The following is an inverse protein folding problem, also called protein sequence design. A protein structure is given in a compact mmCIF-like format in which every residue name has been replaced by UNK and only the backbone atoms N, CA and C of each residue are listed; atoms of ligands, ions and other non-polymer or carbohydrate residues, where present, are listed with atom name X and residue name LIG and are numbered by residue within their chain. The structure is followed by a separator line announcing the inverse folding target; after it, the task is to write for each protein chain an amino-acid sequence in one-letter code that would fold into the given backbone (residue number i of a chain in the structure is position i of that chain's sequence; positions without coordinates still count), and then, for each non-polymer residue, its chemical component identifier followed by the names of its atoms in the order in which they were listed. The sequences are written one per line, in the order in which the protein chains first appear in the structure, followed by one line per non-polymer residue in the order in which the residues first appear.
data_IF_499078313550
#
_entry.id   IF_499078313550
#
_cell.length_a   1.000
_cell.length_b   1.000
_cell.length_c   1.000
_cell.angle_alpha   90.00
_cell.angle_beta   90.00
_cell.angle_gamma   90.00
#
_symmetry.space_group_name_H-M   'P 1'
#
loop_
_entity.id
_entity.type
_entity.pdbx_description
1 polymer ?
#
# COMPACT_ATOMS: atom_id res chain seq x y z
N UNK A 1 23.46 -19.60 43.14
CA UNK A 1 23.73 -18.26 43.10
C UNK A 1 23.50 -17.94 41.79
N UNK A 2 22.70 -17.15 41.65
CA UNK A 2 21.99 -16.50 40.05
C UNK A 2 23.38 -15.71 39.78
N UNK A 3 24.30 -16.23 38.65
CA UNK A 3 24.73 -14.64 37.78
C UNK A 3 24.27 -14.44 37.74
N UNK A 4 24.38 -12.82 37.80
CA UNK A 4 23.77 -11.78 36.50
C UNK A 4 24.46 -11.83 35.37
N UNK A 5 24.07 -12.83 34.78
CA UNK A 5 24.47 -12.13 33.44
C UNK A 5 24.93 -10.73 33.09
N UNK A 6 25.80 -10.74 32.68
CA UNK A 6 26.77 -9.64 32.03
C UNK A 6 26.27 -8.72 30.64
N UNK A 7 25.05 -7.71 30.77
CA UNK A 7 24.68 -7.63 29.95
C UNK A 7 24.91 -6.18 29.69
N UNK A 8 25.87 -5.99 28.04
CA UNK A 8 25.58 -4.49 27.59
C UNK A 8 24.31 -3.86 27.21
N UNK A 9 24.58 -2.44 28.05
CA UNK A 9 22.94 -1.42 28.49
C UNK A 9 23.80 -0.35 27.44
N UNK A 10 23.09 0.26 26.45
CA UNK A 10 23.41 1.43 25.46
C UNK A 10 22.88 2.19 26.26
N UNK A 11 23.47 3.31 26.71
CA UNK A 11 23.23 4.87 27.29
C UNK A 11 23.88 5.68 26.09
N UNK A 12 24.54 5.68 24.96
CA UNK A 12 25.23 6.74 24.19
C UNK A 12 24.57 6.13 22.40
N UNK A 13 24.63 7.13 21.44
CA UNK A 13 24.25 6.37 20.39
C UNK A 13 24.94 5.63 19.76
N UNK A 14 26.47 5.96 20.06
CA UNK A 14 27.58 5.21 19.41
C UNK A 14 27.32 3.74 20.05
N UNK A 15 27.09 3.75 21.25
CA UNK A 15 26.72 2.20 21.45
C UNK A 15 25.79 1.25 20.39
N UNK A 16 25.28 2.06 19.56
CA UNK A 16 24.42 1.35 18.83
C UNK A 16 24.56 0.95 17.30
N UNK A 17 25.73 1.32 17.23
CA UNK A 17 26.22 1.45 15.71
C UNK A 17 27.20 0.12 15.46
N UNK A 18 27.72 0.00 15.92
CA UNK A 18 28.23 -1.38 15.97
C UNK A 18 27.15 -2.68 15.53
N UNK A 19 26.02 -2.38 15.78
CA UNK A 19 24.89 -3.11 15.84
C UNK A 19 23.92 -3.14 15.02
N UNK A 20 23.86 -2.09 14.41
CA UNK A 20 23.39 -1.27 13.62
C UNK A 20 22.67 -2.58 11.94
N UNK A 21 23.85 -3.09 11.35
CA UNK A 21 23.58 -3.80 10.52
C UNK A 21 22.97 -5.21 10.63
N UNK A 22 23.29 -5.47 12.10
CA UNK A 22 22.86 -6.91 12.55
C UNK A 22 21.39 -6.79 12.71
N UNK A 23 20.83 -5.40 13.79
CA UNK A 23 19.23 -4.80 14.09
C UNK A 23 18.85 -4.94 12.90
N UNK A 24 19.07 -4.40 11.27
CA UNK A 24 18.64 -3.77 10.43
C UNK A 24 17.92 -5.45 9.84
N UNK A 25 19.02 -6.43 9.71
CA UNK A 25 19.05 -7.53 8.88
C UNK A 25 18.21 -8.44 9.74
N UNK A 26 17.89 -8.58 11.04
CA UNK A 26 17.09 -9.13 11.94
C UNK A 26 15.84 -8.40 11.52
N UNK A 27 15.52 -7.10 11.69
CA UNK A 27 14.23 -6.04 11.84
C UNK A 27 13.40 -6.59 10.28
N UNK A 28 13.99 -6.80 9.53
CA UNK A 28 13.81 -6.83 7.75
C UNK A 28 12.59 -8.43 8.26
N UNK A 29 12.99 -8.96 8.96
CA UNK A 29 12.81 -10.61 8.95
C UNK A 29 11.65 -10.73 9.80
N UNK A 30 12.03 -10.40 11.70
CA UNK A 30 11.25 -10.84 12.42
C UNK A 30 10.64 -9.55 13.25
N UNK A 31 9.79 -9.98 14.15
CA UNK A 31 9.31 -8.92 15.35
C UNK A 31 10.20 -8.41 15.86
N UNK A 32 9.59 -7.23 16.64
CA UNK A 32 10.59 -6.14 17.18
C UNK A 32 11.07 -7.34 18.64
N UNK A 33 9.97 -7.66 18.79
CA UNK A 33 10.34 -8.48 20.39
C UNK A 33 11.08 -9.63 20.32
N UNK A 34 10.97 -10.47 18.63
CA UNK A 34 12.20 -10.88 18.40
C UNK A 34 13.44 -10.91 18.29
N UNK A 35 13.33 -9.80 17.83
CA UNK A 35 14.92 -8.80 17.74
C UNK A 35 15.81 -8.61 18.96
N UNK A 36 14.63 -8.11 19.66
CA UNK A 36 14.93 -8.01 20.99
C UNK A 36 15.83 -9.06 21.43
N UNK A 37 14.92 -9.55 21.28
CA UNK A 37 15.08 -11.53 22.09
C UNK A 37 16.71 -12.54 21.72
N UNK A 38 16.66 -12.07 19.88
CA UNK A 38 18.26 -12.49 19.70
C UNK A 38 19.54 -11.60 20.10
N UNK A 39 19.15 -10.34 20.52
CA UNK A 39 20.16 -9.09 20.65
C UNK A 39 20.28 -9.65 22.60
N UNK A 40 19.42 -9.88 22.99
CA UNK A 40 19.93 -10.08 24.61
C UNK A 40 20.12 -11.52 24.61
N UNK A 41 20.32 -12.94 23.75
CA UNK A 41 20.38 -13.89 23.37
C UNK A 41 22.20 -14.21 23.27
N UNK A 42 22.11 -13.87 22.21
CA UNK A 42 23.01 -13.81 21.08
C UNK A 42 24.06 -12.70 21.40
N UNK A 43 23.90 -11.91 21.57
CA UNK A 43 24.61 -10.50 21.16
C UNK A 43 25.05 -9.81 23.22
N UNK A 44 24.37 -10.05 24.02
CA UNK A 44 24.09 -10.12 25.56
C UNK A 44 23.85 -8.20 25.63
N UNK A 45 23.13 -7.93 24.44
CA UNK A 45 22.87 -6.44 24.11
C UNK A 45 21.21 -6.19 24.28
N UNK A 46 21.15 -5.11 25.80
CA UNK A 46 19.83 -5.85 26.18
C UNK A 46 19.57 -3.59 26.44
N UNK A 47 18.46 -3.70 25.54
CA UNK A 47 17.86 -2.39 25.50
C UNK A 47 16.08 -2.28 25.70
N UNK A 48 15.57 -0.80 25.89
CA UNK A 48 13.87 -1.16 25.90
C UNK A 48 13.50 -0.85 24.41
N UNK A 49 12.32 -1.40 24.62
CA UNK A 49 11.61 -1.33 23.14
C UNK A 49 11.28 -0.11 22.92
N UNK A 50 11.47 0.51 23.58
CA UNK A 50 11.29 2.41 23.10
C UNK A 50 12.74 2.69 22.58
N UNK A 51 13.97 2.34 22.93
CA UNK A 51 14.93 2.55 22.53
C UNK A 51 15.13 2.18 20.99
N UNK A 52 14.77 0.60 21.12
CA UNK A 52 14.82 0.44 19.94
C UNK A 52 13.86 0.69 18.78
N UNK A 53 12.42 1.04 19.21
CA UNK A 53 11.65 2.08 18.09
C UNK A 53 12.49 3.61 17.48
N UNK A 54 12.59 4.10 18.74
CA UNK A 54 13.40 5.49 18.30
C UNK A 54 15.07 4.89 17.11
N UNK A 55 15.68 4.28 17.43
CA UNK A 55 16.58 3.06 16.97
C UNK A 55 16.04 3.12 15.56
N UNK A 56 15.48 2.50 14.93
CA UNK A 56 14.83 1.98 13.99
C UNK A 56 13.96 3.29 13.17
N UNK A 57 13.62 4.32 14.05
CA UNK A 57 13.11 4.98 13.13
C UNK A 57 14.65 6.47 12.72
N UNK A 58 15.22 6.52 13.41
CA UNK A 58 16.22 7.08 13.74
C UNK A 58 17.15 6.71 12.24
N UNK A 59 17.23 5.17 11.92
CA UNK A 59 17.43 4.65 10.84
C UNK A 59 16.83 4.52 9.44
N UNK A 60 15.49 5.01 9.37
CA UNK A 60 14.98 4.98 8.68
C UNK A 60 14.20 3.40 7.96
N UNK A 61 14.15 3.07 8.93
CA UNK A 61 13.45 1.24 8.84
C UNK A 61 12.30 1.18 9.52
N UNK A 62 11.29 2.21 9.42
CA UNK A 62 10.30 2.33 9.64
C UNK A 62 9.16 2.08 8.18
N UNK A 63 9.38 1.98 7.46
CA UNK A 63 9.11 1.42 6.17
C UNK A 63 8.78 0.07 5.84
N UNK A 64 8.62 -0.98 6.97
CA UNK A 64 8.37 -2.25 6.87
C UNK A 64 6.49 -2.73 6.89
N UNK A 65 6.16 -1.61 7.31
CA UNK A 65 4.34 -1.41 7.33
C UNK A 65 4.10 -0.30 7.09
N UNK A 66 3.03 -0.64 5.74
CA UNK A 66 2.26 0.31 5.13
C UNK A 66 1.59 1.77 6.27
N UNK A 67 2.05 2.70 6.58
CA UNK A 67 1.33 3.75 7.88
C UNK A 67 0.02 4.45 7.46
N UNK A 68 -0.88 4.57 8.62
CA UNK A 68 -2.57 5.37 8.01
C UNK A 68 -2.41 6.42 7.19
N UNK A 69 -1.00 7.23 7.43
CA UNK A 69 -1.15 8.06 6.06
C UNK A 69 -0.89 7.70 4.55
N UNK A 70 -0.55 6.66 4.40
CA UNK A 70 -0.27 6.11 3.08
C UNK A 70 -1.13 5.02 2.75
N UNK A 71 -1.81 4.78 3.23
CA UNK A 71 -3.13 4.05 3.34
C UNK A 71 -4.18 5.11 2.74
N UNK A 72 -4.45 6.31 3.60
CA UNK A 72 -5.26 7.33 2.63
C UNK A 72 -4.71 7.82 1.38
N UNK A 73 -3.67 8.01 1.35
CA UNK A 73 -2.83 8.27 -0.14
C UNK A 73 -3.41 7.13 -1.01
N UNK A 74 -3.24 5.77 -0.65
CA UNK A 74 -3.70 4.47 -1.54
C UNK A 74 -5.46 4.73 -1.71
N UNK A 75 -6.37 5.39 -0.63
CA UNK A 75 -7.21 5.17 -0.98
C UNK A 75 -7.94 6.75 -1.95
N UNK A 76 -7.16 7.67 -1.60
CA UNK A 76 -7.65 8.77 -2.56
C UNK A 76 -7.24 8.21 -4.15
N UNK A 77 -6.10 7.24 -4.34
CA UNK A 77 -6.13 7.41 -5.53
C UNK A 77 -7.04 5.58 -6.20
N UNK A 78 -7.28 5.10 -5.54
CA UNK A 78 -8.11 4.14 -5.14
C UNK A 78 -9.52 4.71 -5.92
N UNK A 79 -10.24 5.62 -4.95
CA UNK A 79 -11.88 5.93 -5.52
C UNK A 79 -11.61 7.22 -6.42
N UNK A 80 -10.28 7.66 -6.41
CA UNK A 80 -10.14 8.41 -8.25
C UNK A 80 -10.46 7.95 -9.33
N UNK A 81 -9.64 6.46 -9.05
CA UNK A 81 -9.39 5.42 -10.58
C UNK A 81 -11.14 4.73 -10.38
N UNK A 82 -11.52 4.50 -9.23
CA UNK A 82 -12.76 3.97 -9.22
C UNK A 82 -14.33 4.45 -9.97
N UNK A 83 -13.91 6.27 -10.05
CA UNK A 83 -14.77 7.14 -10.70
C UNK A 83 -14.55 7.34 -12.37
N UNK A 84 -13.46 6.71 -12.20
CA UNK A 84 -12.45 6.76 -13.66
C UNK A 84 -13.16 5.73 -14.48
N UNK A 85 -13.41 4.64 -13.88
CA UNK A 85 -12.91 3.52 -14.75
C UNK A 85 -13.74 2.64 -13.88
N UNK A 86 -14.59 2.37 -13.36
CA UNK A 86 -15.67 2.08 -12.47
C UNK A 86 -15.82 0.04 -12.60
N UNK A 87 -15.42 -0.31 -13.89
CA UNK A 87 -15.40 -1.80 -14.08
C UNK A 87 -13.95 -2.32 -13.95
N UNK A 88 -13.09 -1.98 -13.65
CA UNK A 88 -11.54 -2.22 -13.88
C UNK A 88 -10.51 -1.92 -12.28
N UNK A 89 -10.54 -3.22 -11.94
CA UNK A 89 -9.78 -3.61 -11.03
C UNK A 89 -8.21 -2.60 -10.66
N UNK A 90 -7.83 -1.88 -10.12
CA UNK A 90 -6.73 -1.07 -9.38
C UNK A 90 -5.45 -1.91 -8.57
N UNK A 91 -4.43 -2.03 -9.00
CA UNK A 91 -3.20 -3.08 -8.68
C UNK A 91 -2.78 -2.00 -7.79
N UNK A 92 -1.97 -1.88 -6.68
CA UNK A 92 -1.21 -0.48 -6.13
C UNK A 92 0.49 -1.37 -5.49
N UNK A 93 0.87 -0.89 -5.59
CA UNK A 93 2.47 -0.84 -5.38
C UNK A 93 3.07 0.34 -4.28
N UNK A 94 3.82 0.02 -3.28
CA UNK A 94 3.88 0.90 -2.29
C UNK A 94 5.70 0.78 -1.94
N UNK A 95 6.54 1.78 -2.41
CA UNK A 95 7.97 1.58 -2.01
C UNK A 95 8.00 -0.02 -2.82
N UNK A 96 7.94 -0.15 -3.94
CA UNK A 96 8.06 -1.18 -4.65
C UNK A 96 7.42 -2.61 -5.04
N UNK A 97 6.53 -2.58 -3.41
CA UNK A 97 5.96 -3.98 -2.82
C UNK A 97 4.33 -3.28 -3.39
N UNK A 98 3.87 -4.71 -4.02
CA UNK A 98 2.84 -4.73 -3.95
C UNK A 98 2.12 -4.64 -2.31
N UNK A 99 1.11 -3.95 -2.84
CA UNK A 99 0.20 -3.48 -1.83
C UNK A 99 -1.37 -4.77 -2.37
N UNK A 100 -1.62 -5.45 -1.09
CA UNK A 100 -2.22 -6.76 -0.91
C UNK A 100 -3.91 -5.81 -0.92
N UNK A 101 -4.79 -5.77 -1.93
CA UNK A 101 -6.12 -5.49 -1.97
C UNK A 101 -6.98 -5.27 -0.64
N UNK A 102 -7.00 -7.07 0.12
CA UNK A 102 -7.68 -7.32 0.83
C UNK A 102 -7.33 -6.46 1.97
N UNK A 103 -5.91 -5.78 2.21
CA UNK A 103 -5.39 -4.93 3.16
C UNK A 103 -5.95 -3.69 3.44
N UNK A 104 -6.36 -2.97 2.24
CA UNK A 104 -6.92 -2.07 1.24
C UNK A 104 -8.27 -1.92 1.69
N UNK A 105 -9.05 -2.64 1.78
CA UNK A 105 -10.75 -2.86 1.80
C UNK A 105 -10.39 -2.93 3.63
N UNK A 106 -9.64 -3.74 4.34
CA UNK A 106 -9.64 -3.82 6.06
C UNK A 106 -9.60 -2.64 6.41
N UNK A 107 -8.46 -2.07 6.05
CA UNK A 107 -8.05 -0.31 6.42
C UNK A 107 -9.07 0.69 6.23
N UNK A 108 -10.29 0.50 5.11
CA UNK A 108 -10.96 1.24 4.84
C UNK A 108 -12.75 1.10 5.68
N UNK A 109 -12.70 -0.23 5.70
CA UNK A 109 -13.61 -0.70 6.71
C UNK A 109 -13.34 0.02 8.59
N UNK A 110 -12.18 -0.18 8.72
CA UNK A 110 -11.70 0.44 10.17
C UNK A 110 -11.89 1.82 10.27
N UNK A 111 -11.37 3.03 9.09
CA UNK A 111 -11.36 3.69 9.30
C UNK A 111 -12.47 4.64 8.93
N UNK A 112 -13.87 3.87 8.15
CA UNK A 112 -14.81 4.27 8.39
C UNK A 112 -15.71 4.25 9.71
N UNK A 113 -15.61 2.80 10.35
CA UNK A 113 -15.73 2.75 11.64
C UNK A 113 -15.68 3.44 12.91
N UNK A 114 -14.11 3.98 12.63
CA UNK A 114 -13.37 5.27 13.52
C UNK A 114 -13.78 6.75 13.57
N UNK A 115 -14.73 6.33 12.19
CA UNK A 115 -15.17 7.98 11.81
C UNK A 115 -13.68 8.97 11.39
N UNK A 116 -13.11 8.49 10.34
CA UNK A 116 -11.64 8.93 10.40
C UNK A 116 -11.84 9.30 8.53
N UNK A 117 -12.74 8.58 8.22
CA UNK A 117 -13.24 8.79 6.53
C UNK A 117 -14.45 8.18 6.02
N UNK A 118 -15.39 9.00 5.72
CA UNK A 118 -16.45 8.29 4.74
C UNK A 118 -16.58 8.00 3.95
N UNK A 119 -17.47 7.26 3.49
CA UNK A 119 -17.66 6.71 2.25
C UNK A 119 -17.31 7.76 0.70
N UNK A 120 -18.39 9.06 1.07
CA UNK A 120 -18.31 9.78 -0.28
C UNK A 120 -16.87 10.45 -0.54
N UNK A 121 -16.02 10.37 0.99
CA UNK A 121 -14.67 11.42 0.94
C UNK A 121 -13.65 11.14 -0.58
N UNK A 122 -13.34 12.22 -0.98
CA UNK A 122 -12.41 12.13 -1.61
C UNK A 122 -10.84 12.23 -1.70
N UNK A 123 -10.72 12.19 -0.42
CA UNK A 123 -9.79 12.12 0.28
C UNK A 123 -8.36 13.27 -0.41
N UNK A 124 -9.01 14.33 -0.72
CA UNK A 124 -7.97 15.01 -2.08
C UNK A 124 -7.17 16.36 -1.15
N UNK A 125 -7.49 16.49 0.32
CA UNK A 125 -7.05 16.75 1.20
C UNK A 125 -5.76 16.10 1.37
N UNK A 126 -5.53 14.93 1.45
CA UNK A 126 -3.97 13.99 1.52
C UNK A 126 -3.33 14.23 1.01
N UNK A 127 -2.16 14.32 1.84
CA UNK A 127 -0.86 14.26 0.47
C UNK A 127 -0.73 12.89 -0.22
N UNK A 128 0.17 13.82 -1.24
CA UNK A 128 0.04 12.37 -2.44
C UNK A 128 1.60 11.79 -2.01
N UNK A 129 1.06 10.90 -2.33
CA UNK A 129 2.69 9.73 -2.00
C UNK A 129 3.60 9.81 -2.89
N UNK A 130 3.25 10.65 -4.16
CA UNK A 130 4.37 10.77 -5.00
C UNK A 130 4.76 9.45 -5.91
N UNK A 131 6.41 9.63 -6.15
CA UNK A 131 6.63 8.77 -6.92
C UNK A 131 6.94 7.12 -5.88
N UNK A 132 6.75 7.10 -4.48
CA UNK A 132 6.52 6.01 -3.70
C UNK A 132 5.31 5.44 -3.97
N UNK A 133 4.31 5.82 -4.64
CA UNK A 133 2.77 4.66 -4.68
C UNK A 133 2.79 5.17 -6.25
N UNK A 134 2.77 3.28 -6.83
CA UNK A 134 2.35 3.30 -8.32
C UNK A 134 1.26 2.58 -8.42
N UNK A 135 0.72 2.63 -9.45
CA UNK A 135 -0.90 1.68 -9.71
C UNK A 135 -0.87 1.34 -11.32
N UNK A 136 -1.37 0.11 -11.44
CA UNK A 136 -1.67 -0.67 -13.06
C UNK A 136 -3.45 -0.70 -12.56
N UNK A 137 -3.42 0.00 -13.83
CA UNK A 137 -5.26 -0.59 -14.25
C UNK A 137 -4.82 -1.18 -15.36
N UNK A 138 -5.20 -2.69 -15.47
CA UNK A 138 -5.24 -2.96 -16.98
C UNK A 138 -6.05 -2.86 -17.49
N UNK A 139 -5.13 -2.19 -18.68
CA UNK A 139 -6.34 -1.78 -20.07
C UNK A 139 -6.82 -2.87 -20.86
N UNK A 140 -7.86 -3.34 -20.80
CA UNK A 140 -8.95 -4.13 -21.51
C UNK A 140 -7.81 -4.99 -22.93
N UNK A 141 -7.57 -6.06 -22.78
CA UNK A 141 -7.43 -7.14 -23.63
C UNK A 141 -8.21 -6.70 -25.23
N UNK A 142 -7.08 -6.22 -25.79
CA UNK A 142 -7.90 -5.85 -27.04
C UNK A 142 -8.17 -7.01 -27.49
N UNK A 143 -9.03 -7.63 -27.95
CA UNK A 143 -8.91 -8.80 -28.94
C UNK A 143 -8.56 -8.26 -29.86
N UNK A 144 -7.13 -8.70 -30.02
CA UNK A 144 -6.21 -8.52 -31.69
C UNK A 144 -6.88 -9.45 -32.72
N UNK A 145 -7.67 -10.43 -32.45
CA UNK A 145 -8.44 -11.21 -33.54
C UNK A 145 -9.63 -10.14 -34.06
N UNK A 146 -9.90 -9.30 -33.38
CA UNK A 146 -11.09 -8.43 -34.24
C UNK A 146 -10.00 -7.59 -35.11
N UNK A 147 -9.59 -8.00 -36.63
CA UNK A 147 -8.53 -7.03 -37.16
C UNK A 147 -9.31 -6.34 -38.75
N UNK A 148 -10.99 -6.93 -39.05
CA UNK A 148 -11.47 -6.19 -39.74
C UNK A 148 -12.85 -4.78 -39.46
N UNK A 149 -13.06 -4.22 -40.24
CA UNK A 149 -14.40 -3.26 -40.00
C UNK A 149 -15.37 -3.89 -39.64
N UNK A 150 -15.44 -5.53 -40.74
CA UNK A 150 -16.83 -5.77 -41.42
C UNK A 150 -16.61 -7.03 -40.08
N UNK A 151 -16.05 -7.57 -39.10
CA UNK A 151 -16.70 -8.46 -37.80
C UNK A 151 -16.77 -7.58 -36.64
N UNK A 152 -16.40 -6.17 -36.61
CA UNK A 152 -16.92 -5.08 -35.69
C UNK A 152 -18.33 -4.68 -35.71
N UNK A 153 -19.05 -4.55 -37.37
CA UNK A 153 -20.06 -4.26 -37.68
C UNK A 153 -21.06 -5.74 -37.55
N UNK A 154 -20.41 -6.82 -37.41
CA UNK A 154 -21.14 -8.07 -37.27
C UNK A 154 -21.36 -8.47 -35.73
N UNK A 155 -20.60 -8.30 -35.02
CA UNK A 155 -20.75 -8.33 -33.70
C UNK A 155 -21.59 -7.20 -33.01
N UNK A 156 -22.22 -5.91 -33.58
CA UNK A 156 -22.97 -5.11 -33.20
C UNK A 156 -24.53 -5.56 -34.08
N UNK A 157 -24.46 -6.27 -35.14
CA UNK A 157 -25.95 -6.47 -35.74
C UNK A 157 -26.01 -7.92 -34.76
N UNK A 158 -25.46 -9.11 -34.69
CA UNK A 158 -25.60 -10.02 -33.30
C UNK A 158 -25.85 -10.10 -32.58
N UNK A 159 -25.70 -8.49 -31.72
CA UNK A 159 -26.01 -8.22 -30.08
C UNK A 159 -27.17 -7.03 -30.17
N UNK A 160 -28.10 -7.04 -31.17
CA UNK A 160 -29.26 -6.67 -30.75
C UNK A 160 -29.35 -4.96 -31.06
N UNK A 161 -30.56 -4.90 -32.23
CA UNK A 161 -30.98 -3.69 -32.28
C UNK A 161 -31.53 -2.68 -31.35
N UNK A 162 -30.77 -1.95 -30.38
CA UNK A 162 -31.48 -0.64 -30.01
C UNK A 162 -31.42 0.56 -30.56
N UNK A 163 -32.68 0.61 -31.76
CA UNK A 163 -32.41 1.85 -32.34
C UNK A 163 -32.43 3.04 -31.74
N UNK A 164 -31.11 3.66 -32.39
CA UNK A 164 -31.75 5.12 -32.03
C UNK A 164 -31.79 6.08 -33.41
N UNK A 165 -33.29 5.95 -33.22
CA UNK A 165 -33.52 7.01 -34.49
C UNK A 165 -33.13 8.22 -34.17
N UNK A 166 -32.15 9.15 -34.83
CA UNK A 166 -31.84 10.07 -35.11
C UNK A 166 -33.00 10.69 -36.01
N UNK A 167 -34.35 11.71 -35.21
CA UNK A 167 -35.28 12.53 -35.79
C UNK A 167 -34.70 13.82 -35.92
N UNK A 168 -34.42 14.40 -36.93
CA UNK A 168 -34.07 15.59 -37.36
C UNK A 168 -35.25 16.41 -37.47
N UNK A 169 -34.93 17.16 -36.64
CA UNK A 169 -36.30 18.26 -36.41
C UNK A 169 -35.96 19.32 -37.76
N UNK A 170 -36.59 19.57 -38.74
CA UNK A 170 -36.64 20.57 -39.85
C UNK A 170 -37.81 21.80 -39.23
N UNK A 171 -36.67 22.89 -38.81
CA UNK A 171 -37.44 23.72 -38.30
C UNK A 171 -38.00 24.61 -39.45
N UNK A 172 -39.08 25.52 -39.67
CA UNK A 172 -39.31 26.36 -40.98
C UNK A 172 -39.83 27.88 -39.71
#
# INVERSE_FOLDING_TARGET
MSSKAQYFRPSRTEDWEPYRAVIEALYKEKKLKDVMDTMETSYSFKATTRQYKIKIKEWGLDDKYIKTSEYLGILKVKRRREREDPNRDTMFWLRGKQVDPASITRFETRATKRGLITDSDTLSDRDSLGDDLQYMTPTEDYDEDITSYEDYYAAYETRGQSSSSYQYSTGR
#
